data_IF_392020293925
#
_entry.id   IF_392020293925
#
_cell.length_a   1.000
_cell.length_b   1.000
_cell.length_c   1.000
_cell.angle_alpha   90.00
_cell.angle_beta   90.00
_cell.angle_gamma   90.00
#
_symmetry.space_group_name_H-M   'P 1'
#
loop_
_entity.id
_entity.type
_entity.pdbx_description
1 polymer ?
#
# COMPACT_ATOMS: atom_id res chain seq x y z
N UNK A 1 0.38 -2.61 -15.31
CA UNK A 1 -0.23 -1.26 -14.44
C UNK A 1 1.22 -0.59 -13.75
N UNK A 2 2.07 0.00 -13.54
CA UNK A 2 2.73 0.36 -11.98
C UNK A 2 2.50 1.32 -10.93
N UNK A 3 2.26 0.36 -9.55
CA UNK A 3 1.76 1.24 -8.22
C UNK A 3 3.01 2.10 -8.42
N UNK A 4 2.67 3.46 -7.98
CA UNK A 4 3.48 5.04 -7.97
C UNK A 4 3.17 5.63 -6.66
N UNK A 5 3.97 6.41 -5.96
CA UNK A 5 4.13 7.19 -4.79
C UNK A 5 3.08 8.18 -4.65
N UNK A 6 2.22 8.28 -5.95
CA UNK A 6 1.14 9.75 -5.87
C UNK A 6 -0.26 8.93 -6.00
N UNK A 7 0.25 7.50 -5.79
CA UNK A 7 -1.88 6.57 -5.80
C UNK A 7 -1.80 6.81 -4.30
N UNK A 8 -3.54 6.66 -4.13
CA UNK A 8 -3.81 6.53 -2.64
C UNK A 8 -3.73 5.45 -2.25
N UNK A 9 -3.95 5.26 -0.94
CA UNK A 9 -3.28 3.50 -0.57
C UNK A 9 -4.87 3.01 -0.79
N UNK A 10 -5.92 3.09 -1.42
CA UNK A 10 -7.04 2.43 -0.86
C UNK A 10 -7.17 2.31 -2.70
N UNK A 11 -6.91 3.27 -3.96
CA UNK A 11 -6.63 3.17 -5.23
C UNK A 11 -6.03 1.83 -5.49
N UNK A 12 -4.80 1.62 -4.74
CA UNK A 12 -3.96 0.27 -4.75
C UNK A 12 -4.52 -0.94 -4.49
N UNK A 13 -5.36 -0.70 -3.03
CA UNK A 13 -5.60 -1.89 -2.42
C UNK A 13 -6.95 -2.55 -3.29
N UNK A 14 -7.37 -1.43 -3.61
CA UNK A 14 -9.03 -1.99 -4.74
C UNK A 14 -8.41 -2.75 -5.75
N UNK A 15 -7.45 -2.05 -6.61
CA UNK A 15 -6.66 -2.88 -7.99
C UNK A 15 -6.10 -3.81 -7.56
N UNK A 16 -5.06 -4.32 -6.29
CA UNK A 16 -4.30 -4.80 -5.93
C UNK A 16 -4.27 -5.87 -4.61
N UNK A 17 -5.40 -6.45 -4.47
CA UNK A 17 -6.02 -6.70 -3.08
C UNK A 17 -4.70 -7.10 -1.89
N UNK A 18 -3.88 -8.19 -3.13
CA UNK A 18 -3.14 -8.87 -2.53
C UNK A 18 -1.96 -7.91 -2.07
N UNK A 19 -1.49 -6.69 -2.45
CA UNK A 19 -1.09 -5.85 -1.79
C UNK A 19 -1.03 -5.28 -0.56
N UNK A 20 -2.28 -5.63 0.08
CA UNK A 20 -2.63 -5.48 1.62
C UNK A 20 -1.76 -5.93 2.83
N UNK A 21 -0.61 -7.48 2.13
CA UNK A 21 0.00 -8.01 2.98
C UNK A 21 1.52 -7.38 2.92
N UNK A 22 1.70 -6.23 2.00
CA UNK A 22 2.83 -5.97 1.42
C UNK A 22 2.70 -4.69 2.81
N UNK A 23 1.55 -3.49 2.66
CA UNK A 23 1.60 -2.59 3.44
C UNK A 23 1.43 -3.13 5.17
N UNK A 24 0.50 -4.02 5.36
CA UNK A 24 0.66 -4.52 6.79
C UNK A 24 2.56 -4.81 7.36
N UNK A 25 3.22 -5.74 6.50
CA UNK A 25 4.37 -5.84 6.61
C UNK A 25 5.09 -4.62 7.13
N UNK A 26 4.94 -3.40 6.72
CA UNK A 26 5.56 -2.61 6.32
C UNK A 26 5.48 -1.62 8.32
N UNK A 27 4.52 -2.39 8.72
CA UNK A 27 4.40 -1.89 10.77
C UNK A 27 3.18 -0.94 10.63
N UNK A 28 3.17 -0.52 12.00
CA UNK A 28 2.44 0.15 12.87
C UNK A 28 1.55 1.41 12.21
N UNK A 29 2.15 1.46 11.19
CA UNK A 29 1.55 2.92 10.10
C UNK A 29 0.10 2.22 9.44
N UNK A 30 0.60 0.96 8.75
CA UNK A 30 -0.53 0.34 7.87
C UNK A 30 -1.15 -0.94 8.63
N UNK A 31 -0.81 -1.16 10.10
CA UNK A 31 -1.44 -2.00 11.26
C UNK A 31 -2.95 -1.62 10.91
N UNK A 32 -3.21 -0.78 10.56
CA UNK A 32 -4.75 0.27 11.08
C UNK A 32 -5.53 -0.31 9.81
N UNK A 33 -4.49 -0.60 8.63
CA UNK A 33 -5.09 -0.80 7.21
C UNK A 33 -5.64 -2.50 7.88
N UNK A 34 -5.22 -3.39 8.53
CA UNK A 34 -6.14 -4.79 8.58
C UNK A 34 -7.44 -4.68 9.03
N UNK A 35 -7.67 -3.57 9.88
CA UNK A 35 -8.87 -3.11 10.30
C UNK A 35 -10.05 -2.50 9.01
N UNK A 36 -10.63 -3.00 8.74
CA UNK A 36 -11.53 -3.01 7.08
C UNK A 36 -12.43 -1.60 7.45
N UNK A 37 -13.07 -1.23 8.48
CA UNK A 37 -13.39 -0.12 8.90
C UNK A 37 -12.36 1.18 8.83
N UNK A 38 -11.52 1.33 9.33
CA UNK A 38 -10.49 2.42 10.03
C UNK A 38 -9.49 1.98 8.22
N UNK A 39 -9.32 1.23 7.24
CA UNK A 39 -8.89 1.37 6.22
C UNK A 39 -9.74 2.48 5.54
N UNK A 40 -11.16 1.80 5.45
CA UNK A 40 -11.82 2.53 4.44
C UNK A 40 -12.20 4.40 4.57
N UNK A 41 -12.08 4.48 6.10
CA UNK A 41 -11.65 6.08 6.73
C UNK A 41 -10.10 6.35 6.26
N UNK A 42 -8.94 5.92 6.83
CA UNK A 42 -7.80 6.29 6.62
C UNK A 42 -7.08 5.93 5.16
N UNK A 43 -7.16 4.88 4.32
CA UNK A 43 -6.32 4.69 2.92
C UNK A 43 -7.03 5.68 2.40
N UNK A 44 -7.89 5.98 1.85
CA UNK A 44 -8.42 7.08 1.09
C UNK A 44 -7.65 8.40 1.47
N UNK A 45 -7.16 9.11 2.38
CA UNK A 45 -6.65 10.21 3.01
C UNK A 45 -5.10 10.19 2.83
N UNK A 46 -4.77 9.47 2.26
CA UNK A 46 -2.91 9.25 2.22
C UNK A 46 -2.77 8.89 0.69
N UNK A 47 -1.62 9.36 0.23
CA UNK A 47 -1.12 8.49 -0.62
C UNK A 47 -0.13 7.51 0.20
N UNK A 48 0.61 6.82 -1.05
CA UNK A 48 1.90 5.83 -0.67
C UNK A 48 2.67 6.65 -0.09
N UNK A 49 3.50 7.70 -0.98
CA UNK A 49 4.71 8.67 -0.48
C UNK A 49 4.47 9.66 0.82
N UNK A 50 2.93 10.09 0.53
CA UNK A 50 2.72 10.43 1.97
C UNK A 50 3.20 9.78 3.48
N UNK A 51 2.39 8.61 3.22
CA UNK A 51 2.31 7.61 4.26
C UNK A 51 3.99 7.12 4.95
N UNK A 52 4.74 7.21 3.37
CA UNK A 52 6.04 6.78 3.89
C UNK A 52 6.65 7.90 4.47
N UNK A 53 6.29 8.50 4.71
CA UNK A 53 7.22 10.37 4.42
C UNK A 53 6.97 10.08 6.15
N UNK A 54 5.27 10.53 6.41
CA UNK A 54 5.42 10.56 7.85
C UNK A 54 5.57 9.48 8.88
N UNK A 55 5.89 8.61 8.46
CA UNK A 55 6.35 7.21 9.27
C UNK A 55 7.81 6.83 9.26
N UNK A 56 8.77 7.17 8.08
CA UNK A 56 10.40 7.18 7.60
C UNK A 56 10.38 5.89 7.14
N UNK A 57 9.33 5.64 5.92
CA UNK A 57 9.26 4.67 5.65
C UNK A 57 10.21 4.53 4.70
N UNK A 58 10.85 3.30 3.38
CA UNK A 58 11.54 3.49 2.87
C UNK A 58 10.67 3.39 1.32
N UNK A 59 10.40 4.29 0.62
CA UNK A 59 9.29 4.82 -0.65
C UNK A 59 10.02 3.83 -1.62
N UNK A 60 11.15 3.70 -1.66
CA UNK A 60 11.35 2.75 -3.09
C UNK A 60 11.03 1.60 -2.54
N UNK A 61 11.87 0.88 -1.99
CA UNK A 61 11.95 -0.77 -1.16
C UNK A 61 10.24 -1.01 -0.75
N UNK A 62 9.39 -0.09 -0.30
CA UNK A 62 7.87 -0.15 -1.09
C UNK A 62 7.68 -0.36 -1.68
N UNK A 63 7.48 0.39 -2.96
CA UNK A 63 7.12 0.46 -4.26
C UNK A 63 7.80 -0.89 -4.85
N UNK A 64 8.89 -1.13 -4.81
CA UNK A 64 9.45 -1.90 -5.35
C UNK A 64 8.69 -3.37 -4.83
N UNK A 65 8.46 -4.10 -3.83
CA UNK A 65 7.73 -4.95 -3.15
C UNK A 65 6.06 -5.03 -3.73
N UNK A 66 5.72 -3.89 -3.61
CA UNK A 66 3.79 -3.78 -4.08
C UNK A 66 4.14 -3.78 -5.54
N UNK A 67 4.92 -3.61 -6.43
CA UNK A 67 4.89 -4.00 -7.96
C UNK A 67 5.13 -5.56 -7.90
N UNK A 68 6.28 -5.70 -7.36
CA UNK A 68 6.60 -7.29 -7.50
C UNK A 68 5.58 -8.53 -7.61
N UNK A 69 4.75 -8.09 -6.14
CA UNK A 69 3.34 -8.57 -5.75
C UNK A 69 2.24 -8.44 -6.79
N UNK A 70 1.84 -7.48 -7.30
CA UNK A 70 1.27 -6.67 -8.08
C UNK A 70 1.19 -7.98 -9.24
N UNK A 71 2.65 -7.77 -9.96
CA UNK A 71 2.76 -8.02 -11.07
C UNK A 71 2.95 -9.76 -11.54
N UNK A 72 2.92 -10.72 -10.46
CA UNK A 72 2.95 -12.05 -9.49
C UNK A 72 1.63 -12.43 -9.89
N UNK A 73 0.59 -11.69 -9.33
CA UNK A 73 -0.82 -12.49 -9.34
C UNK A 73 -1.43 -12.13 -11.19
N UNK A 74 -0.21 -11.23 -11.88
CA UNK A 74 -1.12 -11.52 -13.55
C UNK A 74 -0.78 -12.22 -14.06
N UNK A 75 0.17 -13.26 -13.56
CA UNK A 75 0.57 -14.53 -14.01
C UNK A 75 -0.25 -15.76 -13.82
N UNK A 76 -1.60 -16.10 -12.85
CA UNK A 76 -1.82 -17.17 -12.63
C UNK A 76 -3.23 -17.38 -13.13
#
# INVERSE_FOLDING_TARGET
>A
MKITSDMIVEDVLIKYPETLNVFVKQGHCFKLLANPVARKSLAKLVTIGTACKLHFIDLEKLLKELNEVAEKTSQT
#
